data_IF_624429868969
#
_entry.id   IF_624429868969
#
_cell.length_a   1.000
_cell.length_b   1.000
_cell.length_c   1.000
_cell.angle_alpha   90.00
_cell.angle_beta   90.00
_cell.angle_gamma   90.00
#
_symmetry.space_group_name_H-M   'P 1'
#
loop_
_entity.id
_entity.type
_entity.pdbx_description
1 polymer ?
#
# COMPACT_ATOMS: atom_id res chain seq x y z
N UNK A 1 21.64 -24.93 -9.73
CA UNK A 1 21.80 -23.67 -8.77
C UNK A 1 22.29 -22.29 -9.67
N UNK A 2 22.95 -22.57 -10.85
CA UNK A 2 23.56 -21.23 -11.48
C UNK A 2 22.34 -20.51 -12.14
N UNK A 3 20.98 -21.19 -12.63
CA UNK A 3 19.80 -20.34 -12.54
C UNK A 3 19.19 -19.75 -11.36
N UNK A 4 19.24 -20.01 -10.37
CA UNK A 4 18.69 -19.08 -9.34
C UNK A 4 19.13 -17.70 -9.07
N UNK A 5 20.53 -18.19 -9.38
CA UNK A 5 21.48 -17.12 -8.62
C UNK A 5 21.22 -15.98 -9.91
N UNK A 6 21.16 -16.01 -11.15
CA UNK A 6 20.52 -15.41 -12.49
C UNK A 6 19.12 -14.30 -12.17
N UNK A 7 17.75 -15.53 -11.53
CA UNK A 7 16.63 -15.08 -11.30
C UNK A 7 16.92 -14.24 -10.73
N UNK A 8 17.47 -14.11 -8.78
CA UNK A 8 17.48 -13.47 -8.20
C UNK A 8 18.14 -12.35 -8.52
N UNK A 9 19.64 -12.56 -9.45
CA UNK A 9 20.33 -11.22 -9.80
C UNK A 9 19.46 -10.15 -10.64
N UNK A 10 18.39 -10.79 -11.21
CA UNK A 10 17.85 -10.49 -12.57
C UNK A 10 16.18 -9.32 -11.85
N UNK A 11 15.52 -10.43 -10.56
CA UNK A 11 15.25 -9.64 -9.65
C UNK A 11 15.19 -8.70 -8.49
N UNK A 12 16.54 -8.47 -8.09
CA UNK A 12 17.34 -7.51 -7.78
C UNK A 12 17.10 -5.96 -8.44
N UNK A 13 17.70 -6.27 -9.84
CA UNK A 13 17.40 -5.37 -10.97
C UNK A 13 16.26 -4.74 -11.10
N UNK A 14 15.50 -5.76 -11.26
CA UNK A 14 13.81 -4.98 -11.16
C UNK A 14 13.13 -4.57 -10.18
N UNK A 15 13.53 -4.58 -8.95
CA UNK A 15 13.17 -4.34 -7.50
C UNK A 15 14.05 -3.02 -7.13
N UNK A 16 15.04 -2.47 -7.86
CA UNK A 16 15.53 -1.26 -7.55
C UNK A 16 14.89 -0.39 -7.46
N UNK A 17 13.81 0.31 -8.23
CA UNK A 17 12.65 1.32 -8.51
C UNK A 17 11.89 1.29 -7.02
N UNK A 18 11.48 0.54 -6.58
CA UNK A 18 10.71 0.11 -5.30
C UNK A 18 11.58 0.31 -4.08
N UNK A 19 13.07 -0.29 -3.89
CA UNK A 19 13.93 -0.45 -3.21
C UNK A 19 13.79 0.84 -2.22
N UNK A 20 14.12 1.82 -3.55
CA UNK A 20 14.61 2.88 -3.30
C UNK A 20 13.45 3.92 -2.47
N UNK A 21 12.06 3.47 -2.95
CA UNK A 21 10.61 4.25 -2.58
C UNK A 21 10.86 3.76 -1.04
N UNK A 22 10.82 2.30 -0.77
CA UNK A 22 10.59 1.62 0.09
C UNK A 22 11.13 1.72 1.42
N UNK A 23 12.49 2.12 0.95
CA UNK A 23 13.60 3.01 1.86
C UNK A 23 13.35 4.05 2.78
N UNK A 24 13.03 4.86 2.16
CA UNK A 24 12.86 6.31 2.66
C UNK A 24 11.08 5.64 2.62
N UNK A 25 10.02 5.60 2.23
CA UNK A 25 8.81 5.92 2.89
C UNK A 25 9.04 4.55 4.19
N UNK A 26 9.68 3.77 3.99
CA UNK A 26 10.01 2.84 5.79
C UNK A 26 10.20 3.70 7.00
N UNK A 27 11.66 3.64 6.06
CA UNK A 27 12.45 5.18 6.98
C UNK A 27 11.31 6.09 7.70
N UNK A 28 10.63 6.93 6.89
CA UNK A 28 9.54 7.82 7.58
C UNK A 28 8.56 7.19 8.43
N UNK A 29 7.71 6.16 7.83
CA UNK A 29 6.69 4.97 9.29
C UNK A 29 7.69 5.08 10.59
N UNK A 30 9.02 4.14 10.15
CA UNK A 30 9.62 3.67 11.63
C UNK A 30 9.83 5.07 12.25
N UNK A 31 10.82 5.74 12.10
CA UNK A 31 10.13 7.88 12.32
C UNK A 31 9.22 7.86 13.35
N UNK A 32 7.85 7.80 12.64
CA UNK A 32 6.74 8.40 12.82
C UNK A 32 6.16 7.21 14.03
N UNK A 33 6.65 6.49 13.84
CA UNK A 33 5.67 5.00 14.90
C UNK A 33 6.65 5.49 16.01
N UNK A 34 8.08 5.81 16.19
CA UNK A 34 8.79 6.03 17.44
C UNK A 34 8.16 7.27 17.56
N UNK A 35 7.94 8.70 16.98
CA UNK A 35 7.40 9.72 17.95
C UNK A 35 5.92 9.50 18.43
N UNK A 36 5.57 8.09 17.83
CA UNK A 36 3.98 7.96 18.91
C UNK A 36 4.25 7.12 19.57
N UNK A 37 5.90 7.32 20.24
CA UNK A 37 5.85 6.23 21.33
C UNK A 37 5.85 4.77 21.12
N UNK A 38 5.85 4.17 19.98
CA UNK A 38 5.98 2.64 19.35
C UNK A 38 7.76 2.52 19.45
N UNK A 39 8.71 1.63 19.98
CA UNK A 39 9.57 1.48 19.66
C UNK A 39 9.85 0.48 18.32
N UNK A 40 10.99 0.11 18.38
CA UNK A 40 11.71 -0.81 17.11
C UNK A 40 11.17 -1.83 16.84
N UNK A 41 10.20 -2.74 18.01
CA UNK A 41 9.90 -3.93 18.03
C UNK A 41 8.08 -4.04 17.50
N UNK A 42 7.30 -2.95 17.80
CA UNK A 42 7.02 -2.28 16.70
C UNK A 42 6.80 -2.41 15.87
N UNK A 43 7.51 -1.35 15.36
CA UNK A 43 8.00 -1.21 13.42
C UNK A 43 8.05 -2.79 13.12
N UNK A 44 9.56 -3.24 13.83
CA UNK A 44 9.66 -5.00 13.35
C UNK A 44 7.94 -5.35 12.89
N UNK A 45 7.57 -5.81 13.94
CA UNK A 45 6.13 -6.34 13.68
C UNK A 45 5.46 -6.55 12.59
N UNK A 46 4.93 -5.12 13.46
CA UNK A 46 3.81 -4.53 12.24
C UNK A 46 4.36 -4.61 10.52
N UNK A 47 5.58 -4.19 10.25
CA UNK A 47 6.15 -4.13 8.70
C UNK A 47 6.60 -5.63 8.36
N UNK A 48 6.71 -6.88 9.62
CA UNK A 48 6.61 -8.11 9.52
C UNK A 48 5.34 -8.64 8.89
N UNK A 49 4.44 -8.87 9.57
CA UNK A 49 2.79 -9.34 9.68
C UNK A 49 1.57 -8.55 8.93
N UNK A 50 1.74 -7.12 8.97
CA UNK A 50 0.63 -6.30 8.51
C UNK A 50 0.97 -6.02 7.02
N UNK A 51 2.41 -5.51 6.89
CA UNK A 51 2.93 -5.06 5.09
C UNK A 51 1.99 -4.27 4.48
N UNK A 52 1.25 -2.97 4.73
CA UNK A 52 0.05 -2.76 4.28
C UNK A 52 0.75 -1.34 4.19
N UNK A 53 1.86 -0.59 3.96
CA UNK A 53 2.18 0.89 3.50
C UNK A 53 1.31 1.58 3.77
N UNK A 54 0.45 1.58 3.19
CA UNK A 54 -0.05 3.25 3.41
C UNK A 54 -1.17 3.17 4.69
N UNK A 55 -1.54 1.88 4.94
CA UNK A 55 -2.37 1.36 6.39
C UNK A 55 -1.36 1.51 7.39
N UNK A 56 -0.19 1.55 7.32
CA UNK A 56 0.77 1.85 8.25
C UNK A 56 0.91 3.08 8.83
N UNK A 57 1.12 4.10 8.01
CA UNK A 57 1.23 5.29 8.15
C UNK A 57 -0.34 5.93 9.04
N UNK A 58 -1.55 5.09 8.77
CA UNK A 58 -2.92 5.84 8.43
C UNK A 58 -2.93 4.69 10.47
N UNK A 59 -2.11 3.86 10.14
CA UNK A 59 -2.82 2.77 11.68
C UNK A 59 -1.67 4.03 12.58
N UNK A 60 -0.56 4.46 12.75
CA UNK A 60 0.14 5.59 13.55
C UNK A 60 -0.76 6.53 14.01
N UNK A 61 -1.62 7.19 13.30
CA UNK A 61 -2.37 8.11 13.10
C UNK A 61 -3.78 7.41 14.61
N UNK A 62 -4.38 6.99 13.83
CA UNK A 62 -5.60 5.29 14.59
C UNK A 62 -4.85 5.19 16.43
N UNK A 63 -3.33 5.24 16.38
CA UNK A 63 -2.38 4.52 17.42
C UNK A 63 -2.66 5.75 18.43
N UNK A 64 -2.16 7.02 18.33
CA UNK A 64 -2.04 8.39 19.05
C UNK A 64 -3.10 8.51 18.86
N UNK A 65 -4.63 8.80 18.30
CA UNK A 65 -6.02 9.09 18.87
C UNK A 65 -6.61 8.03 19.47
N UNK A 66 -6.33 6.83 19.88
CA UNK A 66 -6.52 6.13 20.73
C UNK A 66 -8.20 5.57 20.12
N UNK A 67 -7.91 5.01 18.79
CA UNK A 67 -9.03 4.48 17.88
C UNK A 67 -9.23 3.35 18.50
N UNK A 68 -10.87 3.13 18.17
CA UNK A 68 -11.48 2.05 18.54
C UNK A 68 -11.22 1.19 17.60
N UNK A 69 -10.80 -0.52 17.86
CA UNK A 69 -10.98 -1.20 17.03
C UNK A 69 -11.61 -1.48 16.25
N UNK A 70 -13.27 -1.63 16.30
CA UNK A 70 -14.25 -1.47 15.16
C UNK A 70 -14.17 -0.30 14.17
N UNK A 71 -13.63 1.17 14.92
CA UNK A 71 -13.26 1.90 13.65
C UNK A 71 -11.76 1.87 13.01
N UNK A 72 -10.45 0.97 13.43
CA UNK A 72 -9.66 0.43 12.89
C UNK A 72 -10.09 -0.36 12.05
N UNK A 73 -10.52 -1.07 12.25
CA UNK A 73 -11.64 -2.33 10.98
C UNK A 73 -11.82 -1.64 10.00
N UNK A 74 -13.01 -1.16 10.36
CA UNK A 74 -13.70 -0.11 9.17
C UNK A 74 -12.49 0.88 8.25
N UNK A 75 -11.59 1.55 8.66
CA UNK A 75 -10.48 2.31 7.96
C UNK A 75 -9.81 1.40 7.22
N UNK A 76 -9.29 -0.17 7.86
CA UNK A 76 -8.34 -1.22 7.12
C UNK A 76 -9.22 -1.23 5.62
N UNK A 77 -10.55 -1.76 5.99
CA UNK A 77 -11.19 -2.34 4.79
C UNK A 77 -11.50 -0.92 3.91
N UNK A 78 -11.47 0.07 4.12
CA UNK A 78 -11.28 1.00 3.32
C UNK A 78 -10.31 1.40 2.31
N UNK A 79 -9.28 1.89 3.07
CA UNK A 79 -7.62 1.52 2.84
C UNK A 79 -7.42 0.71 2.04
N UNK A 80 -7.30 -0.29 2.11
CA UNK A 80 -6.45 -1.96 1.90
C UNK A 80 -7.56 -2.53 1.19
N UNK A 81 -8.88 -2.09 1.20
CA UNK A 81 -9.98 -3.10 0.06
C UNK A 81 -9.63 -2.79 -1.97
N UNK A 82 -8.45 -2.05 -2.47
CA UNK A 82 -8.20 -2.17 -3.80
C UNK A 82 -7.02 -3.47 -3.78
N UNK A 83 -6.52 -3.77 -2.38
CA UNK A 83 -5.75 -5.14 -2.85
C UNK A 83 -6.31 -6.24 -2.84
N UNK A 84 -7.30 -6.29 -2.37
CA UNK A 84 -8.48 -7.25 -2.83
C UNK A 84 -9.11 -7.76 -4.35
N UNK A 85 -8.89 -6.09 -5.24
CA UNK A 85 -8.61 -6.50 -6.35
C UNK A 85 -7.60 -7.05 -7.22
N UNK A 86 -6.10 -6.31 -6.70
CA UNK A 86 -5.07 -6.72 -7.24
C UNK A 86 -4.72 -8.27 -7.11
N UNK A 87 -5.37 -8.69 -6.14
CA UNK A 87 -5.42 -9.99 -5.77
C UNK A 87 -5.78 -11.22 -6.94
N UNK A 88 -7.14 -10.53 -7.18
CA UNK A 88 -8.10 -11.48 -8.08
C UNK A 88 -7.36 -11.09 -9.46
N UNK A 89 -6.65 -10.43 -9.79
CA UNK A 89 -5.60 -9.80 -10.94
C UNK A 89 -4.90 -11.20 -11.36
N UNK A 90 -4.18 -11.78 -10.07
CA UNK A 90 -2.69 -12.90 -9.65
C UNK A 90 -3.37 -14.17 -9.37
N UNK A 91 -4.59 -14.39 -9.00
CA UNK A 91 -5.07 -15.68 -8.46
C UNK A 91 -4.72 -16.89 -9.42
N UNK A 92 -4.97 -16.80 -10.70
CA UNK A 92 -4.40 -17.71 -11.78
C UNK A 92 -2.92 -17.99 -11.43
N UNK A 93 -2.18 -16.67 -12.18
CA UNK A 93 -0.69 -17.16 -12.00
C UNK A 93 -0.22 -17.82 -10.60
N UNK A 94 -0.77 -17.04 -9.61
CA UNK A 94 0.13 -17.71 -8.32
C UNK A 94 -0.87 -18.98 -7.83
N UNK A 95 -1.95 -19.16 -7.79
CA UNK A 95 -1.97 -20.84 -7.82
C UNK A 95 -1.26 -21.46 -8.15
N UNK A 96 -0.46 -21.58 -9.23
CA UNK A 96 0.81 -22.22 -9.95
C UNK A 96 1.81 -21.89 -8.89
N UNK A 97 2.01 -21.45 -8.16
CA UNK A 97 3.65 -21.33 -7.50
C UNK A 97 3.59 -22.37 -6.27
N UNK A 98 2.25 -22.93 -5.89
CA UNK A 98 2.30 -24.32 -4.61
C UNK A 98 2.30 -23.31 -3.38
N UNK A 99 3.56 -24.01 -3.11
CA UNK A 99 3.60 -23.76 -1.27
C UNK A 99 3.85 -21.89 -1.18
N UNK A 100 4.57 -21.04 -1.86
CA UNK A 100 4.57 -19.85 -2.06
C UNK A 100 3.16 -19.20 -2.38
N UNK A 101 1.83 -19.45 -2.56
CA UNK A 101 0.99 -19.04 -3.28
C UNK A 101 0.45 -18.09 -1.77
N UNK A 102 0.40 -18.55 -1.07
CA UNK A 102 -0.44 -17.44 0.26
C UNK A 102 0.93 -16.63 0.56
N UNK A 103 1.58 -16.66 0.12
CA UNK A 103 2.72 -15.25 1.01
C UNK A 103 2.68 -14.63 -0.41
N UNK A 104 2.47 -14.90 -1.59
CA UNK A 104 2.67 -14.08 -2.85
C UNK A 104 1.13 -13.25 -2.75
N UNK A 105 -0.26 -13.71 -2.03
CA UNK A 105 -1.07 -12.66 -2.45
C UNK A 105 -0.46 -12.02 -0.98
N UNK A 106 -0.14 -12.58 0.03
CA UNK A 106 -0.19 -11.55 0.97
C UNK A 106 0.74 -10.55 0.66
N UNK A 107 2.23 -10.37 0.08
CA UNK A 107 3.08 -9.51 0.07
C UNK A 107 2.57 -8.80 -1.68
N UNK A 108 1.26 -8.58 -1.64
CA UNK A 108 0.64 -7.67 -2.97
C UNK A 108 0.47 -6.31 -2.60
N UNK A 109 1.93 -5.36 -2.92
CA UNK A 109 1.42 -4.18 -2.60
C UNK A 109 0.95 -3.43 -3.38
N UNK A 110 0.71 -2.33 -4.09
CA UNK A 110 0.72 -1.34 -4.98
C UNK A 110 1.73 -1.21 -5.76
N UNK A 111 2.86 -1.05 -5.34
CA UNK A 111 4.25 -1.09 -6.08
C UNK A 111 4.12 -2.55 -6.62
N UNK A 112 4.79 -3.76 -5.81
CA UNK A 112 4.80 -5.13 -6.35
C UNK A 112 4.43 -5.61 -7.17
N UNK A 113 2.56 -4.67 -6.96
CA UNK A 113 1.88 -5.08 -8.13
C UNK A 113 1.77 -4.80 -9.94
N UNK A 114 2.03 -3.27 -9.58
CA UNK A 114 2.60 -2.82 -10.98
C UNK A 114 3.80 -3.35 -11.91
N UNK A 115 5.11 -3.50 -10.55
CA UNK A 115 6.20 -4.37 -10.55
C UNK A 115 6.11 -5.59 -11.66
N UNK A 116 5.15 -6.41 -11.10
CA UNK A 116 4.55 -8.09 -11.18
C UNK A 116 3.73 -7.80 -13.15
N UNK A 117 2.88 -6.83 -12.87
CA UNK A 117 1.92 -6.59 -14.05
C UNK A 117 3.09 -5.88 -15.52
N UNK A 118 4.23 -5.13 -15.11
CA UNK A 118 5.16 -4.83 -16.10
C UNK A 118 6.58 -6.40 -16.40
N UNK A 119 6.45 -7.28 -15.65
CA UNK A 119 7.61 -8.19 -15.58
C UNK A 119 7.68 -8.93 -17.12
N UNK A 120 8.60 -8.46 -17.52
CA UNK A 120 8.86 -9.55 -18.82
C UNK A 120 10.43 -10.70 -18.24
N UNK A 121 10.04 -11.35 -17.96
CA UNK A 121 11.01 -12.44 -18.01
C UNK A 121 11.68 -13.27 -18.83
N UNK A 122 12.96 -12.91 -18.99
CA UNK A 122 13.98 -14.04 -19.85
C UNK A 122 13.53 -15.01 -20.25
N UNK A 123 14.11 -15.27 -21.34
CA UNK A 123 13.71 -16.99 -21.77
C UNK A 123 14.68 -17.75 -21.05
N UNK A 124 14.48 -18.86 -20.44
CA UNK A 124 15.22 -19.69 -19.63
C UNK A 124 15.48 -19.33 -18.04
N UNK A 125 14.32 -18.50 -17.64
CA UNK A 125 14.00 -18.25 -16.47
C UNK A 125 12.43 -18.80 -15.87
N UNK A 126 12.46 -19.42 -14.38
CA UNK A 126 11.62 -18.93 -14.10
C UNK A 126 10.43 -18.11 -13.38
N UNK A 127 9.43 -17.75 -14.27
CA UNK A 127 8.60 -16.10 -14.04
C UNK A 127 8.13 -16.38 -11.88
N UNK A 128 7.84 -17.48 -12.22
CA UNK A 128 6.97 -18.02 -10.73
C UNK A 128 8.18 -17.36 -9.58
N UNK A 129 9.01 -17.70 -9.92
CA UNK A 129 10.64 -17.96 -8.92
C UNK A 129 11.18 -16.29 -9.14
N UNK A 130 11.19 -15.53 -10.28
CA UNK A 130 11.12 -13.98 -10.49
C UNK A 130 10.25 -13.47 -9.70
N UNK A 131 9.43 -13.36 -9.86
CA UNK A 131 8.13 -12.84 -9.38
C UNK A 131 8.12 -13.31 -7.78
N UNK A 132 8.42 -14.36 -6.94
CA UNK A 132 8.72 -14.61 -5.89
C UNK A 132 10.03 -13.70 -5.00
N UNK A 133 11.05 -13.68 -5.62
CA UNK A 133 12.42 -12.93 -5.21
C UNK A 133 12.06 -11.40 -5.34
N UNK A 134 11.22 -11.19 -6.04
CA UNK A 134 10.78 -9.76 -6.57
C UNK A 134 10.04 -9.09 -5.02
N UNK A 135 8.69 -9.42 -4.34
CA UNK A 135 7.85 -9.92 -4.05
C UNK A 135 8.50 -9.84 -2.40
N UNK A 136 9.56 -11.38 -2.13
CA UNK A 136 10.48 -10.81 -0.91
C UNK A 136 11.53 -10.31 -1.16
N UNK A 137 12.06 -9.44 -1.96
CA UNK A 137 12.83 -8.16 -1.85
C UNK A 137 12.09 -7.35 -1.09
N UNK A 138 10.70 -6.89 -1.95
CA UNK A 138 10.68 -5.76 -1.82
C UNK A 138 9.66 -5.53 -0.15
N UNK A 139 9.46 -6.87 0.05
CA UNK A 139 8.90 -7.10 1.73
C UNK A 139 10.42 -6.67 2.59
N UNK A 140 11.39 -7.18 2.02
CA UNK A 140 12.39 -6.69 2.94
C UNK A 140 12.91 -5.78 2.78
N UNK A 141 12.99 -4.57 2.10
CA UNK A 141 13.35 -2.98 1.86
C UNK A 141 12.18 -2.66 3.13
N UNK A 142 11.13 -2.77 2.89
CA UNK A 142 10.29 -2.23 3.72
C UNK A 142 10.16 -2.49 5.05
N UNK A 143 11.11 -3.71 5.53
CA UNK A 143 11.02 -3.86 6.58
C UNK A 143 12.35 -3.42 7.49
N UNK A 144 13.01 -3.34 6.65
CA UNK A 144 14.61 -2.69 6.69
C UNK A 144 14.66 -1.55 6.54
N UNK A 145 14.17 -0.56 5.74
CA UNK A 145 13.49 1.12 6.24
C UNK A 145 12.65 0.84 7.44
N UNK A 146 11.52 0.45 7.63
CA UNK A 146 11.10 0.78 8.97
C UNK A 146 11.74 0.37 10.35
N UNK A 147 12.75 -0.33 10.27
CA UNK A 147 13.67 -0.49 11.69
C UNK A 147 14.69 0.18 11.72
N UNK A 148 15.25 0.79 10.45
CA UNK A 148 16.31 1.74 10.19
C UNK A 148 15.77 2.79 10.95
N UNK A 149 14.13 3.84 10.63
CA UNK A 149 13.41 4.50 11.00
C UNK A 149 13.35 4.79 12.26
N UNK A 150 12.78 3.11 12.83
CA UNK A 150 12.36 3.48 14.59
C UNK A 150 13.88 3.37 15.06
N UNK A 151 14.57 2.81 14.72
CA UNK A 151 16.40 2.63 15.44
C UNK A 151 16.94 4.43 15.57
N UNK A 152 16.66 5.10 14.74
CA UNK A 152 17.40 6.41 14.03
C UNK A 152 16.02 7.27 14.86
N UNK A 153 15.22 7.51 15.28
CA UNK A 153 13.94 7.83 16.22
C UNK A 153 14.21 7.74 17.66
N UNK A 154 15.19 6.83 17.58
CA UNK A 154 15.16 6.28 18.83
C UNK A 154 16.60 6.58 19.45
N UNK A 155 17.51 7.12 18.60
CA UNK A 155 19.11 7.11 19.06
C UNK A 155 18.93 8.82 18.82
N UNK A 156 18.85 9.31 17.72
CA UNK A 156 18.79 10.82 17.23
C UNK A 156 17.86 11.62 17.16
N UNK A 157 18.07 13.04 18.22
CA UNK A 157 17.33 13.93 18.14
C UNK A 157 17.10 14.34 17.06
N UNK A 158 15.99 13.55 16.06
CA UNK A 158 15.71 14.15 14.61
C UNK A 158 14.50 14.84 15.13
N UNK A 159 14.38 15.54 14.31
CA UNK A 159 13.25 16.84 14.42
C UNK A 159 12.16 16.30 13.10
N UNK A 160 11.15 15.40 13.98
CA UNK A 160 9.96 14.86 12.84
C UNK A 160 9.17 15.97 11.70
N UNK A 161 9.59 17.05 12.36
CA UNK A 161 8.63 18.02 11.75
C UNK A 161 9.03 18.20 10.49
N UNK A 162 7.32 17.74 9.64
CA UNK A 162 7.62 17.84 7.85
C UNK A 162 7.46 16.10 7.99
N UNK A 163 8.03 14.70 8.66
CA UNK A 163 8.08 13.59 7.97
C UNK A 163 6.32 13.62 7.92
N UNK A 164 5.36 13.75 8.14
CA UNK A 164 4.08 13.64 8.39
C UNK A 164 3.69 14.22 6.90
N UNK A 165 4.28 15.00 6.03
CA UNK A 165 4.27 15.35 4.58
C UNK A 165 4.40 13.94 4.24
N UNK A 166 5.08 13.10 4.69
CA UNK A 166 5.73 11.80 3.70
C UNK A 166 4.26 10.94 2.88
N UNK A 167 3.28 10.66 4.28
CA UNK A 167 1.65 10.20 4.20
C UNK A 167 1.24 11.23 2.90
N UNK A 168 0.94 12.67 3.19
CA UNK A 168 0.41 13.34 2.27
C UNK A 168 0.73 12.97 0.68
N UNK A 169 2.25 13.14 0.76
CA UNK A 169 2.96 13.00 -0.54
C UNK A 169 2.91 11.77 -1.09
N UNK A 170 2.75 10.37 -0.04
CA UNK A 170 2.42 8.79 -0.82
C UNK A 170 1.40 8.67 -0.99
N UNK A 171 -0.14 9.52 -0.58
CA UNK A 171 -1.48 9.46 -0.95
C UNK A 171 -1.48 10.16 -2.39
N UNK A 172 -0.75 11.28 -2.16
CA UNK A 172 -0.76 11.98 -3.88
C UNK A 172 -0.07 11.36 -4.90
N UNK A 173 0.73 10.62 -4.55
CA UNK A 173 1.44 9.74 -5.95
C UNK A 173 0.68 8.97 -6.32
N UNK A 174 -0.08 8.33 -5.05
CA UNK A 174 -1.18 7.62 -5.67
C UNK A 174 -2.34 7.92 -6.26
N UNK A 175 -2.70 8.74 -6.18
CA UNK A 175 -3.86 9.67 -6.82
C UNK A 175 -3.31 9.94 -8.01
N UNK A 176 -2.09 10.61 -8.41
CA UNK A 176 -1.71 11.33 -9.46
C UNK A 176 -1.26 10.04 -10.28
N UNK A 177 -1.17 8.62 -10.44
CA UNK A 177 -0.63 7.32 -10.92
C UNK A 177 -2.11 6.93 -11.07
N UNK A 178 -2.81 6.89 -10.02
CA UNK A 178 -4.42 6.25 -10.90
C UNK A 178 -4.85 6.84 -11.79
N UNK A 179 -4.99 8.84 -11.80
CA UNK A 179 -5.23 9.54 -12.61
C UNK A 179 -4.61 9.72 -14.23
N UNK A 180 -3.32 9.26 -13.77
CA UNK A 180 -2.58 8.90 -15.08
C UNK A 180 -2.96 7.52 -15.91
N UNK A 181 -2.84 6.50 -14.88
CA UNK A 181 -3.66 5.00 -15.50
C UNK A 181 -4.67 5.06 -16.09
N UNK A 182 -5.32 5.63 -15.71
CA UNK A 182 -7.03 5.29 -16.36
C UNK A 182 -7.34 6.77 -16.96
N UNK A 183 -8.84 6.10 -17.96
CA UNK A 183 -8.81 7.47 -18.69
C UNK A 183 -10.58 7.56 -18.46
N UNK A 184 -11.04 7.06 -17.08
CA UNK A 184 -12.03 7.41 -16.61
C UNK A 184 -12.04 8.26 -14.88
N UNK A 185 -11.88 9.39 -15.01
CA UNK A 185 -11.24 10.54 -14.07
C UNK A 185 -12.63 10.35 -12.91
N UNK A 186 -14.00 10.12 -13.08
CA UNK A 186 -15.34 10.47 -12.69
C UNK A 186 -15.32 9.68 -11.18
N UNK A 187 -14.32 8.47 -11.26
CA UNK A 187 -14.03 8.24 -9.53
C UNK A 187 -13.30 9.22 -8.50
N UNK A 188 -12.08 9.64 -9.16
CA UNK A 188 -11.36 10.53 -8.07
C UNK A 188 -11.42 12.02 -7.83
N UNK A 189 -13.05 12.50 -8.73
CA UNK A 189 -13.55 13.61 -8.71
C UNK A 189 -14.36 13.50 -7.93
N UNK A 190 -15.30 12.25 -8.23
CA UNK A 190 -16.43 12.07 -6.99
C UNK A 190 -15.59 11.80 -5.25
N UNK A 191 -14.82 11.21 -5.21
CA UNK A 191 -14.06 11.40 -4.21
C UNK A 191 -13.37 12.82 -3.57
N UNK A 192 -12.74 13.66 -4.35
CA UNK A 192 -12.00 14.62 -3.94
C UNK A 192 -13.49 15.50 -3.82
N UNK A 193 -14.69 15.48 -4.19
CA UNK A 193 -15.48 16.42 -3.84
C UNK A 193 -16.23 15.76 -2.64
N UNK A 194 -16.51 15.04 -3.08
CA UNK A 194 -17.10 14.81 -1.15
C UNK A 194 -16.17 14.22 -0.25
N UNK A 195 -15.41 14.46 -0.10
CA UNK A 195 -14.18 14.05 0.86
C UNK A 195 -13.71 16.04 1.26
N UNK A 196 -13.91 16.91 0.51
CA UNK A 196 -13.85 17.96 0.69
C UNK A 196 -15.26 18.81 1.88
N UNK A 197 -16.02 18.55 0.57
CA UNK A 197 -17.31 18.53 1.78
C UNK A 197 -17.78 18.30 2.77
N UNK A 198 -16.98 16.61 3.20
CA UNK A 198 -17.49 16.42 4.66
C UNK A 198 -16.68 16.74 5.25
N UNK A 199 -15.56 17.19 5.15
CA UNK A 199 -14.34 18.12 5.51
C UNK A 199 -14.59 19.53 6.00
N UNK A 200 -15.34 20.01 5.18
CA UNK A 200 -15.91 21.40 5.76
C UNK A 200 -17.39 21.62 6.75
N UNK A 201 -18.22 20.47 6.38
CA UNK A 201 -19.21 20.03 7.17
C UNK A 201 -19.03 19.40 8.64
N UNK A 202 -18.28 18.44 8.85
CA UNK A 202 -17.95 18.22 10.08
C UNK A 202 -16.40 17.91 10.77
N UNK A 203 -15.91 18.75 9.95
CA UNK A 203 -14.50 18.94 10.79
C UNK A 203 -13.30 17.39 10.42
N UNK A 204 -11.87 17.95 10.83
CA UNK A 204 -10.85 17.50 10.84
C UNK A 204 -10.67 15.87 11.74
N UNK A 205 -11.94 16.32 12.57
CA UNK A 205 -11.82 14.86 13.27
C UNK A 205 -12.87 13.40 12.98
N UNK A 206 -13.37 13.89 12.24
CA UNK A 206 -14.82 13.04 11.72
C UNK A 206 -15.77 12.81 10.46
N UNK A 207 -14.35 13.05 9.35
CA UNK A 207 -15.12 13.78 7.98
C UNK A 207 -14.63 12.24 7.50
N UNK A 208 -13.60 11.59 7.85
CA UNK A 208 -13.31 10.73 6.43
C UNK A 208 -13.45 9.47 6.64
N UNK A 209 -14.29 8.89 7.65
CA UNK A 209 -15.90 7.62 7.32
C UNK A 209 -16.40 8.05 6.68
N UNK A 210 -17.39 8.81 6.83
CA UNK A 210 -18.77 9.66 6.39
C UNK A 210 -18.38 9.95 4.57
N UNK A 211 -17.31 10.63 4.42
CA UNK A 211 -16.15 10.90 3.34
C UNK A 211 -16.09 9.54 2.39
N UNK A 212 -15.77 8.67 2.77
CA UNK A 212 -15.51 7.21 1.97
C UNK A 212 -16.92 6.22 1.75
N UNK A 213 -17.60 6.33 2.70
CA UNK A 213 -19.03 5.68 3.22
C UNK A 213 -19.78 6.26 1.97
N UNK A 214 -19.85 7.49 1.78
CA UNK A 214 -20.77 8.47 0.54
C UNK A 214 -20.03 8.40 -0.80
N UNK A 215 -18.67 8.02 -0.75
CA UNK A 215 -17.95 8.09 -1.90
C UNK A 215 -18.14 6.99 -2.67
N UNK A 216 -18.02 5.61 -1.43
CA UNK A 216 -18.40 4.55 -2.20
C UNK A 216 -19.82 3.95 -2.38
N UNK A 217 -20.94 4.55 -1.65
CA UNK A 217 -22.43 4.59 -1.91
C UNK A 217 -22.26 5.18 -3.50
N UNK A 218 -21.82 6.55 -4.02
CA UNK A 218 -22.23 7.39 -4.94
C UNK A 218 -21.28 6.35 -6.40
N UNK A 219 -20.35 5.92 -5.85
CA UNK A 219 -19.62 5.07 -7.16
C UNK A 219 -20.23 3.87 -7.31
N UNK A 220 -20.36 2.82 -6.19
CA UNK A 220 -21.45 1.66 -6.34
C UNK A 220 -23.06 1.92 -7.24
N UNK A 221 -23.24 3.11 -7.01
CA UNK A 221 -24.98 3.60 -7.53
C UNK A 221 -24.61 3.62 -9.11
N UNK A 222 -23.50 4.70 -9.59
CA UNK A 222 -22.72 4.83 -11.38
C UNK A 222 -22.94 3.39 -11.78
N UNK A 223 -21.89 2.82 -11.24
CA UNK A 223 -21.27 1.33 -11.71
C UNK A 223 -22.87 0.68 -11.98
N UNK A 224 -23.48 0.48 -11.37
CA UNK A 224 -25.17 0.08 -11.69
C UNK A 224 -25.72 0.48 -12.59
N UNK A 225 -25.89 1.96 -13.02
CA UNK A 225 -26.12 2.98 -13.83
C UNK A 225 -25.96 2.32 -15.27
N UNK A 226 -24.84 2.56 -15.19
CA UNK A 226 -23.61 1.90 -16.49
C UNK A 226 -24.22 0.63 -17.31
N UNK A 227 -24.57 -0.41 -16.25
CA UNK A 227 -24.41 -1.99 -16.41
C UNK A 227 -26.01 -2.26 -16.88
N UNK A 228 -26.97 -1.50 -16.98
CA UNK A 228 -28.41 -2.19 -17.14
C UNK A 228 -28.33 -1.64 -18.86
N UNK A 229 -27.80 -2.79 -19.52
CA UNK A 229 -28.15 -2.36 -21.45
C UNK A 229 -29.75 -2.01 -21.58
N UNK A 230 -30.11 -0.92 -22.21
CA UNK A 230 -31.24 -0.29 -22.50
C UNK A 230 -32.22 -1.51 -23.52
N UNK A 231 -32.79 -2.40 -23.19
CA UNK A 231 -33.44 -3.24 -23.73
C UNK A 231 -34.43 -2.57 -24.84
N UNK A 232 -33.91 -2.65 -25.75
CA UNK A 232 -34.53 -2.00 -27.47
C UNK A 232 -35.15 -2.82 -28.37
#
# INVERSE_FOLDING_TARGET
>A
MENKIKELRYAIVQSVPVMLGYLFLGFAFGLMLNDAGYGFWWAFFISLFVYAGSMQFVLVTLFTAGASLWYTLIMTLFVNGRHMFYGLSFVEKFKKMGVTYPYMIFSLTDETFSLLCNLKVPEGMREERVSFYISLLDHCYWLLGSCVGAVAGSVLPINTTGIDFSMTALFTVIVVNQWMDTKEHKPAIIGGVVGVLCLILLGEGAFLLPALTIAAIILLGVKKKCYIPSES
#
